data_IF_971451272953
#
_entry.id   IF_971451272953
#
_cell.length_a   1.000
_cell.length_b   1.000
_cell.length_c   1.000
_cell.angle_alpha   90.00
_cell.angle_beta   90.00
_cell.angle_gamma   90.00
#
_symmetry.space_group_name_H-M   'P 1'
#
loop_
_entity.id
_entity.type
_entity.pdbx_description
1 polymer ?
#
# COMPACT_ATOMS: atom_id res chain seq x y z
N UNK A 1 -10.13 1.78 20.66
CA UNK A 1 -9.23 2.99 21.37
C UNK A 1 -8.84 3.76 19.43
N UNK A 2 -8.53 4.99 19.74
CA UNK A 2 -8.24 5.62 19.12
C UNK A 2 -7.87 5.19 17.43
N UNK A 3 -6.24 4.50 17.84
CA UNK A 3 -5.77 3.56 16.59
C UNK A 3 -6.59 2.84 15.96
N UNK A 4 -7.68 2.23 16.86
CA UNK A 4 -8.90 1.08 16.06
C UNK A 4 -9.35 1.93 14.80
N UNK A 5 -10.30 3.02 15.64
CA UNK A 5 -10.87 3.26 14.60
C UNK A 5 -10.44 3.97 13.10
N UNK A 6 -9.09 4.29 13.39
CA UNK A 6 -8.62 4.75 12.23
C UNK A 6 -8.26 3.65 11.21
N UNK A 7 -7.75 2.32 11.61
CA UNK A 7 -7.53 1.24 11.50
C UNK A 7 -8.60 0.42 10.62
N UNK A 8 -9.56 0.39 11.31
CA UNK A 8 -11.23 0.21 10.89
C UNK A 8 -11.88 0.91 9.53
N UNK A 9 -11.24 2.22 9.40
CA UNK A 9 -12.02 3.29 8.05
C UNK A 9 -10.89 3.15 7.23
N UNK A 10 -9.87 3.15 6.98
CA UNK A 10 -8.79 2.63 5.76
C UNK A 10 -8.76 1.17 5.75
N UNK A 11 -9.21 0.19 6.61
CA UNK A 11 -9.62 -0.91 6.19
C UNK A 11 -10.90 -1.42 5.25
N UNK A 12 -11.89 -0.70 5.79
CA UNK A 12 -12.99 -0.40 5.15
C UNK A 12 -12.75 0.21 3.68
N UNK A 13 -11.62 1.32 3.35
CA UNK A 13 -12.11 2.24 2.64
C UNK A 13 -11.28 1.23 1.36
N UNK A 14 -10.12 0.34 1.80
CA UNK A 14 -9.11 -0.58 1.48
C UNK A 14 -9.80 -1.39 0.68
N UNK A 15 -10.62 -2.46 1.93
CA UNK A 15 -12.28 -3.60 1.24
C UNK A 15 -12.84 -3.33 -0.05
N UNK A 16 -13.55 -1.78 0.19
CA UNK A 16 -14.91 -1.33 -0.63
C UNK A 16 -13.55 -1.37 -2.20
N UNK A 17 -12.53 -0.97 -2.18
CA UNK A 17 -11.68 -0.26 -3.56
C UNK A 17 -11.62 -1.94 -3.98
N UNK A 18 -11.02 -2.84 -3.04
CA UNK A 18 -10.92 -4.25 -3.83
C UNK A 18 -11.86 -4.98 -4.34
N UNK A 19 -13.12 -4.77 -3.91
CA UNK A 19 -14.64 -5.62 -4.02
C UNK A 19 -14.38 -4.76 -5.88
N UNK A 20 -14.86 -3.38 -5.65
CA UNK A 20 -15.17 -2.16 -7.07
C UNK A 20 -13.88 -2.77 -8.20
N UNK A 21 -12.53 -3.11 -7.75
CA UNK A 21 -11.98 -3.21 -8.56
C UNK A 21 -12.21 -5.09 -9.65
N UNK A 22 -12.40 -6.31 -8.15
CA UNK A 22 -12.29 -7.04 -8.42
C UNK A 22 -14.12 -7.41 -9.61
N UNK A 23 -14.92 -6.32 -9.01
CA UNK A 23 -15.68 -6.31 -9.94
C UNK A 23 -15.93 -5.78 -11.69
N UNK A 24 -15.29 -4.93 -11.43
CA UNK A 24 -14.65 -4.37 -12.71
C UNK A 24 -13.68 -5.41 -13.41
N UNK A 25 -13.21 -5.79 -12.87
CA UNK A 25 -11.87 -7.05 -13.79
C UNK A 25 -12.74 -8.19 -14.28
N UNK A 26 -14.05 -8.68 -13.70
CA UNK A 26 -14.68 -9.70 -13.73
C UNK A 26 -15.58 -9.18 -14.95
N UNK A 27 -16.30 -7.80 -14.79
CA UNK A 27 -16.89 -7.48 -16.20
C UNK A 27 -16.15 -6.91 -17.19
N UNK A 28 -14.94 -6.54 -17.03
CA UNK A 28 -14.03 -5.85 -17.86
C UNK A 28 -14.09 -7.80 -19.20
N UNK A 29 -13.64 -8.59 -18.41
CA UNK A 29 -13.64 -9.88 -18.93
C UNK A 29 -14.76 -10.45 -19.77
N UNK A 30 -16.35 -10.22 -19.50
CA UNK A 30 -17.59 -10.40 -20.07
C UNK A 30 -17.84 -9.62 -21.34
N UNK A 31 -17.37 -8.27 -20.87
CA UNK A 31 -17.48 -7.42 -21.76
C UNK A 31 -16.51 -6.85 -22.88
N UNK A 32 -15.84 -7.40 -23.14
CA UNK A 32 -14.52 -7.75 -24.51
C UNK A 32 -15.31 -8.56 -25.64
N UNK A 33 -16.21 -9.53 -25.13
CA UNK A 33 -17.13 -9.98 -26.35
C UNK A 33 -17.94 -8.92 -26.59
N UNK A 34 -18.74 -7.76 -26.06
CA UNK A 34 -19.84 -7.11 -26.41
C UNK A 34 -19.50 -5.53 -26.62
N UNK A 35 -18.47 -4.89 -26.00
CA UNK A 35 -18.04 -3.27 -26.15
C UNK A 35 -17.44 -3.14 -27.67
N UNK A 36 -17.90 -3.16 -28.68
CA UNK A 36 -17.92 -2.00 -29.89
C UNK A 36 -18.81 -0.91 -29.64
N UNK A 37 -19.90 -0.60 -29.14
CA UNK A 37 -20.96 0.39 -28.94
C UNK A 37 -20.93 0.82 -27.16
N UNK A 38 -21.11 1.63 -26.62
CA UNK A 38 -21.19 1.83 -25.32
C UNK A 38 -20.29 2.52 -24.64
N UNK A 39 -19.33 2.92 -24.84
CA UNK A 39 -18.14 4.40 -24.05
C UNK A 39 -18.80 5.23 -23.30
N UNK A 40 -19.90 5.10 -22.45
CA UNK A 40 -20.61 6.58 -21.94
C UNK A 40 -21.19 6.09 -20.68
N UNK A 41 -20.83 5.78 -19.77
CA UNK A 41 -21.21 5.48 -18.62
C UNK A 41 -20.07 5.48 -17.28
N UNK A 42 -18.79 6.13 -17.95
CA UNK A 42 -17.88 5.74 -16.63
C UNK A 42 -17.88 7.14 -16.21
N UNK A 43 -18.67 7.50 -15.77
CA UNK A 43 -18.99 9.00 -14.99
C UNK A 43 -19.47 9.36 -13.38
N UNK A 44 -20.49 8.17 -12.93
CA UNK A 44 -20.77 7.78 -11.69
C UNK A 44 -19.98 7.77 -10.61
N UNK A 45 -19.08 6.73 -10.80
CA UNK A 45 -18.01 5.70 -10.49
C UNK A 45 -16.77 6.41 -9.52
N UNK A 46 -16.55 7.50 -10.14
CA UNK A 46 -15.25 8.08 -10.14
C UNK A 46 -15.63 9.60 -9.04
N UNK A 47 -16.90 9.67 -9.10
CA UNK A 47 -17.72 10.60 -8.19
C UNK A 47 -17.35 10.40 -6.56
N UNK A 48 -18.25 9.07 -6.45
CA UNK A 48 -18.32 8.11 -5.05
C UNK A 48 -16.86 7.87 -4.52
N UNK A 49 -15.54 7.77 -5.02
CA UNK A 49 -14.37 7.75 -4.73
C UNK A 49 -13.07 8.91 -4.36
N UNK A 50 -13.77 9.88 -5.00
CA UNK A 50 -13.44 11.31 -4.95
C UNK A 50 -13.97 11.73 -3.73
N UNK A 51 -15.57 11.42 -2.96
CA UNK A 51 -15.90 11.57 -1.97
C UNK A 51 -15.80 10.96 -0.80
N UNK A 52 -14.79 9.50 -0.93
CA UNK A 52 -14.44 8.89 0.36
C UNK A 52 -12.99 9.62 0.25
N UNK A 53 -12.76 9.87 -0.60
CA UNK A 53 -11.33 10.33 -0.04
C UNK A 53 -10.92 11.43 0.43
N UNK A 54 -12.14 12.33 0.62
CA UNK A 54 -12.10 13.78 0.59
C UNK A 54 -12.53 12.80 1.92
N UNK A 55 -13.71 12.36 2.71
CA UNK A 55 -13.60 11.82 4.06
C UNK A 55 -12.52 11.76 4.64
N UNK A 56 -12.27 10.91 4.10
CA UNK A 56 -10.33 10.10 4.57
C UNK A 56 -9.29 11.20 4.86
N UNK A 57 -9.26 12.68 4.20
CA UNK A 57 -8.20 13.36 4.58
C UNK A 57 -8.42 13.78 6.07
N UNK A 58 -9.57 14.04 6.14
CA UNK A 58 -9.98 14.30 8.27
C UNK A 58 -9.14 13.51 8.91
N UNK A 59 -9.43 11.98 8.59
CA UNK A 59 -8.47 11.33 9.25
C UNK A 59 -6.97 10.88 9.34
N UNK A 60 -7.36 11.25 7.92
CA UNK A 60 -5.26 11.38 7.98
C UNK A 60 -4.88 12.45 8.43
N UNK A 61 -5.26 13.43 8.66
CA UNK A 61 -5.04 14.59 9.05
C UNK A 61 -5.35 14.28 10.63
N UNK A 62 -5.81 13.52 11.45
CA UNK A 62 -6.13 13.23 12.48
C UNK A 62 -4.91 12.37 13.20
N UNK A 63 -4.69 11.53 12.22
CA UNK A 63 -3.88 9.92 12.25
C UNK A 63 -2.11 10.83 12.01
N UNK A 64 -1.94 11.76 11.19
CA UNK A 64 -0.64 12.90 10.98
C UNK A 64 -0.72 13.26 12.22
N UNK A 65 -1.28 13.91 13.21
CA UNK A 65 -1.43 14.60 14.36
C UNK A 65 -1.03 13.49 15.35
N UNK A 66 -1.67 12.28 15.61
CA UNK A 66 -1.37 11.41 16.74
C UNK A 66 -0.43 10.52 16.27
N UNK A 67 0.69 10.64 15.42
CA UNK A 67 1.52 10.19 14.99
C UNK A 67 2.80 11.15 15.13
N UNK A 68 2.73 12.67 15.13
CA UNK A 68 4.04 13.46 15.29
C UNK A 68 3.78 14.05 16.32
N UNK A 69 2.68 13.75 17.58
CA UNK A 69 2.99 14.47 18.85
C UNK A 69 3.20 13.48 19.66
N UNK A 70 2.19 12.05 19.34
CA UNK A 70 2.59 11.41 20.49
C UNK A 70 3.41 9.73 19.95
N UNK A 71 4.20 9.94 20.45
CA UNK A 71 5.60 8.70 20.34
C UNK A 71 4.84 7.44 20.85
N UNK A 72 4.03 7.51 21.62
CA UNK A 72 3.00 6.07 22.17
C UNK A 72 2.55 5.87 20.81
N UNK A 73 1.96 6.30 20.19
CA UNK A 73 0.79 5.72 19.24
C UNK A 73 1.75 5.29 18.43
N UNK A 74 3.01 5.03 18.20
CA UNK A 74 3.81 4.34 17.27
C UNK A 74 3.79 2.66 17.97
N UNK A 75 3.29 2.83 19.04
CA UNK A 75 3.40 1.15 19.78
C UNK A 75 1.85 0.48 18.94
N UNK A 76 0.82 1.58 18.89
CA UNK A 76 0.09 0.89 17.90
C UNK A 76 -0.29 0.74 16.80
N UNK A 77 0.99 1.35 15.86
CA UNK A 77 1.53 0.66 14.41
C UNK A 77 1.44 -0.78 14.72
N UNK A 78 2.16 -1.28 15.73
CA UNK A 78 2.94 -2.57 16.12
C UNK A 78 1.67 -3.52 16.63
N UNK A 79 0.77 -3.15 16.86
CA UNK A 79 -0.46 -4.16 17.65
C UNK A 79 -1.36 -4.92 16.24
N UNK A 80 -0.69 -5.95 16.26
CA UNK A 80 -0.95 -7.06 15.09
C UNK A 80 -2.64 -7.55 15.68
N UNK A 81 -3.47 -7.10 14.55
CA UNK A 81 -5.01 -7.74 14.91
C UNK A 81 -4.83 -9.52 14.41
N UNK A 82 -4.81 -10.63 15.39
CA UNK A 82 -6.05 -11.66 14.70
C UNK A 82 -7.32 -11.21 14.75
N UNK A 83 -7.92 -11.51 13.55
CA UNK A 83 -9.12 -11.73 13.79
C UNK A 83 -9.28 -13.55 14.13
N UNK A 84 -9.33 -13.73 15.24
CA UNK A 84 -9.47 -14.40 16.08
C UNK A 84 -10.17 -14.61 16.94
N UNK A 85 -11.60 -13.89 16.63
CA UNK A 85 -12.62 -13.97 18.06
C UNK A 85 -13.25 -15.17 17.38
N UNK A 86 -12.66 -16.31 18.26
CA UNK A 86 -13.64 -17.24 18.53
C UNK A 86 -13.30 -17.38 20.66
N UNK A 87 -13.76 -17.57 21.17
CA UNK A 87 -13.47 -17.93 22.69
C UNK A 87 -13.04 -19.09 22.44
N UNK A 88 -12.03 -19.78 23.08
CA UNK A 88 -11.74 -21.11 23.04
C UNK A 88 -12.37 -21.80 23.37
N UNK A 89 -13.32 -22.90 22.70
CA UNK A 89 -13.75 -24.17 22.85
C UNK A 89 -13.34 -24.66 23.30
N UNK A 90 -13.90 -25.63 24.41
CA UNK A 90 -13.19 -26.50 24.80
C UNK A 90 -12.91 -28.25 23.77
N UNK A 91 -12.03 -28.32 23.43
CA UNK A 91 -11.33 -29.62 22.76
C UNK A 91 -11.90 -30.58 22.94
N UNK A 92 -13.15 -31.10 22.49
CA UNK A 92 -13.37 -32.59 22.35
C UNK A 92 -12.82 -33.44 21.78
N UNK A 93 -11.80 -34.41 21.85
CA UNK A 93 -11.26 -35.26 21.20
C UNK A 93 -12.00 -36.87 20.87
N UNK A 94 -12.67 -36.99 20.03
CA UNK A 94 -12.90 -38.08 19.35
C UNK A 94 -12.98 -38.12 17.99
N UNK A 95 -12.62 -39.10 17.51
CA UNK A 95 -12.10 -39.35 16.38
C UNK A 95 -13.29 -39.24 15.21
N UNK A 96 -12.69 -39.19 13.80
CA UNK A 96 -13.09 -40.39 12.67
C UNK A 96 -12.10 -39.94 11.41
N UNK A 97 -11.56 -41.17 11.65
CA UNK A 97 -11.01 -41.49 9.76
C UNK A 97 -11.63 -41.69 8.38
N UNK A 98 -11.57 -40.59 7.49
CA UNK A 98 -11.30 -40.69 6.17
C UNK A 98 -11.27 -39.46 5.65
N UNK A 99 -10.97 -39.64 4.22
CA UNK A 99 -11.16 -38.81 2.74
C UNK A 99 -9.80 -38.11 2.59
N UNK A 100 -8.42 -38.60 1.80
CA UNK A 100 -7.74 -37.69 1.32
C UNK A 100 -8.63 -36.87 0.23
N UNK A 101 -8.41 -35.51 0.12
CA UNK A 101 -9.30 -34.77 -0.90
C UNK A 101 -7.90 -34.67 -1.94
N UNK A 102 -8.37 -34.65 -3.39
CA UNK A 102 -7.70 -34.79 -4.63
C UNK A 102 -7.05 -33.33 -4.83
N UNK A 103 -5.86 -33.19 -5.68
CA UNK A 103 -4.78 -31.96 -5.56
C UNK A 103 -5.25 -31.73 -6.90
N UNK A 104 -6.29 -31.02 -6.63
CA UNK A 104 -6.86 -30.56 -8.56
C UNK A 104 -7.33 -29.54 -8.49
N UNK A 105 -7.96 -28.75 -7.91
CA UNK A 105 -8.74 -27.37 -7.88
C UNK A 105 -8.42 -26.71 -6.75
N UNK A 106 -7.36 -26.01 -6.62
CA UNK A 106 -6.96 -24.94 -6.23
C UNK A 106 -7.19 -23.65 -6.70
N UNK A 107 -8.09 -23.04 -7.11
CA UNK A 107 -8.79 -21.77 -7.77
C UNK A 107 -7.80 -20.91 -6.83
N UNK A 108 -7.36 -19.90 -7.07
CA UNK A 108 -6.75 -19.23 -5.86
C UNK A 108 -7.85 -18.04 -5.27
N UNK A 109 -8.45 -18.51 -4.49
CA UNK A 109 -9.00 -17.48 -3.26
C UNK A 109 -8.80 -17.14 -2.92
N UNK A 110 -7.73 -15.63 -2.65
CA UNK A 110 -6.98 -15.02 -1.80
C UNK A 110 -7.67 -15.02 -0.44
N UNK A 111 -7.99 -15.47 0.35
CA UNK A 111 -8.24 -15.56 1.71
C UNK A 111 -7.11 -14.50 2.27
N UNK A 112 -7.36 -13.10 2.24
CA UNK A 112 -7.12 -12.21 2.85
C UNK A 112 -7.22 -12.10 4.63
N UNK A 113 -7.68 -12.69 5.05
CA UNK A 113 -8.53 -13.10 6.16
C UNK A 113 -7.71 -13.68 7.11
N UNK A 114 -6.61 -14.74 7.13
CA UNK A 114 -6.03 -15.42 7.86
C UNK A 114 -4.88 -15.21 7.76
N UNK A 115 -4.28 -13.76 7.16
CA UNK A 115 -2.34 -13.58 7.94
C UNK A 115 -2.74 -11.88 8.87
N UNK A 116 -1.35 -12.10 9.60
CA UNK A 116 -1.24 -11.05 10.78
C UNK A 116 -1.18 -9.81 10.07
N UNK A 117 -2.42 -8.91 10.26
CA UNK A 117 -1.93 -7.37 9.57
C UNK A 117 -2.24 -6.43 11.05
N UNK A 118 -1.61 -5.34 10.72
CA UNK A 118 -1.66 -4.13 11.69
C UNK A 118 -1.56 -3.03 10.87
N UNK A 119 -1.56 -1.80 11.49
CA UNK A 119 -2.30 -0.51 11.17
C UNK A 119 -1.08 -0.28 9.94
N UNK A 120 -0.14 -0.39 9.87
CA UNK A 120 1.01 -0.06 8.53
C UNK A 120 0.84 -0.79 7.67
N UNK A 121 0.41 -2.34 7.31
CA UNK A 121 -0.25 -3.30 6.69
C UNK A 121 -1.51 -2.02 5.94
N UNK A 122 -2.35 -1.82 6.73
CA UNK A 122 -3.43 -1.33 6.18
C UNK A 122 -3.13 0.10 4.98
N UNK A 123 -2.56 0.88 6.38
CA UNK A 123 -1.88 2.47 5.59
C UNK A 123 -0.99 1.69 4.03
N UNK A 124 -0.13 1.20 3.99
CA UNK A 124 0.51 0.76 3.23
C UNK A 124 0.15 0.68 1.82
N UNK A 125 -1.01 -0.07 2.33
CA UNK A 125 -2.42 -0.53 1.04
C UNK A 125 -2.77 0.69 0.79
N UNK A 126 -3.50 1.49 1.75
CA UNK A 126 -4.34 2.60 1.46
C UNK A 126 -3.06 3.72 1.05
N UNK A 127 -2.36 3.91 0.90
CA UNK A 127 -0.96 4.79 0.10
C UNK A 127 -1.35 4.19 -1.17
N UNK A 128 -1.09 2.82 -1.48
CA UNK A 128 -1.03 2.35 -2.61
C UNK A 128 -2.14 2.65 -3.32
N UNK A 129 -3.23 2.88 -3.27
CA UNK A 129 -5.02 3.40 -4.07
C UNK A 129 -4.57 4.72 -4.69
N UNK A 130 -4.52 5.59 -2.95
CA UNK A 130 -4.36 6.77 -3.58
C UNK A 130 -3.51 7.75 -4.20
N UNK A 131 -2.65 6.81 -4.22
CA UNK A 131 -1.11 6.85 -5.73
C UNK A 131 -1.86 6.78 -6.78
N UNK A 132 -3.12 6.03 -7.22
CA UNK A 132 -3.36 6.15 -8.38
C UNK A 132 -4.03 7.53 -9.19
N UNK A 133 -4.41 8.31 -7.86
CA UNK A 133 -5.48 9.24 -8.24
C UNK A 133 -4.26 9.97 -8.42
N UNK A 134 -3.56 11.25 -8.60
CA UNK A 134 -2.70 12.07 -8.70
C UNK A 134 -2.85 13.26 -9.63
N UNK A 135 -4.03 13.23 -10.30
CA UNK A 135 -4.53 13.95 -11.81
C UNK A 135 -5.39 15.59 -11.28
N UNK A 136 -5.81 14.96 -10.05
CA UNK A 136 -6.57 16.34 -9.47
C UNK A 136 -5.42 16.75 -8.28
N UNK A 137 -5.76 17.95 -8.02
CA UNK A 137 -5.04 18.82 -6.53
C UNK A 137 -5.66 18.15 -5.33
N UNK A 138 -7.23 18.06 -5.01
CA UNK A 138 -7.51 17.11 -4.31
C UNK A 138 -6.65 15.57 -3.87
N UNK A 139 -6.38 14.95 -4.99
CA UNK A 139 -5.62 13.76 -4.98
C UNK A 139 -3.91 14.03 -4.76
N UNK A 140 -3.78 14.96 -5.35
CA UNK A 140 -2.76 15.55 -5.22
C UNK A 140 -2.03 15.74 -3.40
N UNK A 141 -3.05 16.23 -2.79
CA UNK A 141 -2.89 16.59 -1.39
C UNK A 141 -3.10 15.61 -0.16
N UNK A 142 -4.05 14.43 -0.74
CA UNK A 142 -3.99 13.29 -0.54
C UNK A 142 -2.35 12.03 0.18
N UNK A 143 -2.30 12.39 -1.13
CA UNK A 143 -0.63 11.86 -1.61
C UNK A 143 0.49 12.39 -0.54
N UNK A 144 0.39 13.81 -0.58
CA UNK A 144 0.97 14.24 -0.43
C UNK A 144 0.97 13.97 1.83
N UNK A 145 -0.40 14.27 2.08
CA UNK A 145 -0.66 14.08 3.27
C UNK A 145 -0.05 12.27 3.79
N UNK A 146 0.00 11.44 2.85
CA UNK A 146 0.32 10.03 3.15
C UNK A 146 1.60 9.97 3.41
N UNK A 147 2.62 10.75 2.34
CA UNK A 147 4.03 10.99 2.85
C UNK A 147 4.28 11.35 4.00
N UNK A 148 3.75 12.88 4.09
CA UNK A 148 4.32 13.35 5.64
C UNK A 148 4.18 12.35 6.54
N UNK A 149 2.87 11.56 6.66
CA UNK A 149 2.89 10.92 7.80
C UNK A 149 3.54 9.47 7.87
N UNK A 150 4.30 8.86 6.59
CA UNK A 150 5.33 8.03 6.26
C UNK A 150 6.54 8.73 6.64
N UNK A 151 6.65 10.06 6.33
CA UNK A 151 7.92 10.85 6.90
C UNK A 151 8.06 10.86 8.33
N UNK A 152 6.81 11.34 9.43
CA UNK A 152 7.32 11.10 10.54
C UNK A 152 7.07 9.98 11.35
N UNK A 153 6.76 8.31 10.28
CA UNK A 153 7.18 7.45 10.92
C UNK A 153 8.32 6.73 10.51
N UNK A 154 9.07 7.10 9.34
CA UNK A 154 10.81 6.72 9.18
C UNK A 154 11.53 7.85 10.08
N UNK A 155 10.80 8.91 10.41
CA UNK A 155 11.75 9.77 11.81
C UNK A 155 12.06 9.02 13.37
N UNK A 156 10.97 8.25 13.50
CA UNK A 156 10.67 7.46 14.76
C UNK A 156 11.81 6.25 14.64
N UNK A 157 12.55 5.98 15.70
CA UNK A 157 13.35 5.04 16.14
C UNK A 157 12.85 3.37 16.01
N UNK A 158 12.18 3.67 17.16
CA UNK A 158 10.92 2.12 17.52
C UNK A 158 10.02 1.56 15.72
N UNK A 159 9.26 2.91 15.37
CA UNK A 159 8.58 2.53 14.49
C UNK A 159 9.72 1.87 13.04
N UNK A 160 10.72 2.46 13.19
CA UNK A 160 12.27 1.83 11.92
C UNK A 160 12.69 0.33 12.76
N UNK A 161 12.66 0.28 13.97
CA UNK A 161 13.01 -1.01 14.41
C UNK A 161 11.97 -1.91 14.21
N UNK A 162 10.71 -1.54 14.08
CA UNK A 162 9.76 -2.63 14.08
C UNK A 162 9.30 -2.60 12.22
N UNK A 163 9.57 -1.76 11.70
CA UNK A 163 9.79 -2.21 10.31
C UNK A 163 10.66 -2.55 9.59
N UNK A 164 11.66 -2.74 10.02
CA UNK A 164 13.24 -3.62 10.03
C UNK A 164 13.62 -4.72 10.42
N UNK A 165 12.05 -5.34 11.57
CA UNK A 165 12.65 -6.87 12.05
C UNK A 165 11.85 -7.81 10.40
N UNK A 166 13.07 -8.99 10.66
CA UNK A 166 12.69 -10.09 9.88
C UNK A 166 12.53 -11.03 10.26
N UNK A 167 11.87 -10.75 11.53
CA UNK A 167 10.88 -12.35 12.37
C UNK A 167 9.45 -11.54 11.93
N UNK A 168 9.37 -10.35 11.71
CA UNK A 168 7.62 -9.56 11.35
C UNK A 168 7.64 -9.93 9.88
N UNK A 169 6.89 -10.83 9.25
CA UNK A 169 7.18 -10.60 7.98
C UNK A 169 5.44 -10.62 7.66
N UNK A 170 4.85 -9.64 7.10
CA UNK A 170 3.59 -9.12 6.54
C UNK A 170 3.51 -9.11 5.09
N UNK A 171 1.92 -9.60 4.56
CA UNK A 171 1.42 -9.64 2.96
C UNK A 171 0.73 -8.38 3.12
N UNK A 172 1.42 -7.24 2.25
CA UNK A 172 0.29 -5.80 2.20
C UNK A 172 0.47 -6.12 0.00
N UNK A 173 -1.01 -5.79 -0.05
CA UNK A 173 -1.78 -6.37 -1.34
C UNK A 173 -1.54 -4.27 -1.70
N UNK A 174 0.10 -4.20 -2.55
CA UNK A 174 0.08 -2.75 -3.12
C UNK A 174 -1.00 -2.75 -4.49
N UNK A 175 -1.40 -1.59 -4.80
CA UNK A 175 -1.76 -1.09 -5.91
C UNK A 175 -1.37 -0.88 -6.84
N UNK A 176 -0.91 -1.05 -8.19
CA UNK A 176 -0.15 -0.23 -8.74
C UNK A 176 -0.58 0.24 -10.26
N UNK A 177 0.10 1.03 -10.76
CA UNK A 177 -0.55 2.52 -11.60
C UNK A 177 -0.79 1.45 -12.84
N UNK A 178 -1.43 1.41 -13.86
CA UNK A 178 -1.65 0.47 -15.29
C UNK A 178 -0.72 1.75 -16.17
N UNK A 179 0.59 0.87 -16.55
CA UNK A 179 1.30 1.33 -16.93
C UNK A 179 1.54 0.60 -18.63
N UNK A 180 1.15 1.19 -20.41
CA UNK A 180 1.10 0.44 -21.02
C UNK A 180 1.98 -0.30 -21.71
N UNK A 181 3.45 -0.18 -20.75
CA UNK A 181 4.87 -0.54 -21.31
C UNK A 181 4.81 -1.91 -20.14
N UNK A 182 4.17 -2.06 -19.23
CA UNK A 182 4.47 -3.22 -18.22
C UNK A 182 3.75 -4.11 -18.46
N UNK A 183 4.88 -5.12 -18.58
CA UNK A 183 4.03 -6.92 -18.59
C UNK A 183 3.33 -7.14 -17.11
N UNK A 184 2.42 -7.75 -17.18
CA UNK A 184 1.89 -8.40 -15.88
C UNK A 184 3.14 -9.31 -15.45
N UNK A 185 4.14 -9.11 -14.91
CA UNK A 185 5.12 -9.94 -14.17
C UNK A 185 4.46 -10.28 -12.74
N UNK A 186 4.13 -11.23 -12.36
CA UNK A 186 3.73 -11.90 -11.27
C UNK A 186 4.06 -10.86 -10.23
N UNK A 187 2.69 -10.80 -9.57
CA UNK A 187 2.56 -9.64 -8.51
C UNK A 187 3.20 -9.52 -7.23
N UNK A 188 4.05 -9.06 -7.04
CA UNK A 188 5.32 -9.00 -6.08
C UNK A 188 4.76 -8.69 -4.71
N UNK A 189 3.62 -9.02 -4.23
CA UNK A 189 2.33 -8.61 -3.00
C UNK A 189 1.94 -9.83 -3.18
N UNK A 190 2.43 -11.14 -3.74
CA UNK A 190 2.07 -12.24 -2.89
C UNK A 190 2.82 -12.99 -1.82
N UNK A 191 4.03 -12.33 -1.79
CA UNK A 191 5.10 -12.87 -0.80
C UNK A 191 5.11 -12.01 0.70
N UNK A 192 5.12 -12.69 1.95
CA UNK A 192 5.38 -11.88 3.39
C UNK A 192 6.50 -11.19 3.25
N UNK A 193 7.06 -10.25 3.65
CA UNK A 193 8.36 -9.92 3.76
C UNK A 193 8.47 -8.46 4.77
N UNK A 194 9.34 -7.93 5.24
CA UNK A 194 9.60 -7.06 6.47
C UNK A 194 8.90 -5.51 6.20
N UNK A 195 8.05 -5.15 6.67
CA UNK A 195 7.53 -3.76 6.60
C UNK A 195 8.22 -2.76 5.97
N UNK A 196 9.61 -2.99 6.02
CA UNK A 196 10.26 -1.73 5.50
C UNK A 196 10.85 -2.03 3.79
N UNK A 197 10.54 -3.52 3.39
CA UNK A 197 11.45 -3.68 2.13
C UNK A 197 9.44 -3.69 1.32
N UNK A 198 8.23 -3.67 1.88
CA UNK A 198 7.07 -3.10 1.08
C UNK A 198 6.74 -1.47 1.18
N UNK A 199 7.05 -0.64 2.07
CA UNK A 199 7.36 0.17 1.82
C UNK A 199 8.41 1.00 1.01
N UNK A 200 9.66 0.26 0.82
CA UNK A 200 9.92 0.75 -0.25
C UNK A 200 9.54 -0.05 -1.85
N UNK A 201 8.84 -0.71 -1.82
CA UNK A 201 8.32 -1.37 -3.16
C UNK A 201 7.26 -0.37 -3.01
N UNK A 202 6.60 0.41 -2.55
CA UNK A 202 5.52 1.82 -2.67
C UNK A 202 6.19 2.73 -2.84
N UNK A 203 7.35 2.92 -2.87
CA UNK A 203 8.17 4.40 -3.38
C UNK A 203 8.94 4.36 -4.48
N UNK A 204 9.38 3.15 -4.63
CA UNK A 204 9.81 2.82 -5.83
C UNK A 204 8.80 2.31 -7.13
N UNK A 205 7.25 2.33 -6.72
CA UNK A 205 5.90 2.38 -7.61
C UNK A 205 6.20 4.06 -8.07
N UNK A 206 5.85 4.53 -6.93
CA UNK A 206 5.10 6.00 -7.10
C UNK A 206 6.55 6.54 -7.91
N UNK A 207 7.78 6.60 -7.78
CA UNK A 207 8.99 6.77 -8.55
C UNK A 207 8.14 6.57 -9.88
N UNK A 208 8.37 5.54 -10.53
CA UNK A 208 8.44 5.02 -11.75
C UNK A 208 6.69 5.19 -12.35
N UNK A 209 5.82 5.27 -11.53
CA UNK A 209 4.35 5.98 -12.05
C UNK A 209 4.13 7.03 -11.94
N UNK A 210 4.66 7.83 -11.86
CA UNK A 210 4.48 9.48 -11.66
C UNK A 210 5.71 10.55 -12.48
N UNK A 211 6.78 9.76 -13.24
CA UNK A 211 7.39 10.43 -13.93
C UNK A 211 6.87 10.91 -15.32
N UNK A 212 5.78 12.34 -14.69
CA UNK A 212 4.73 12.80 -15.99
C UNK A 212 5.38 14.27 -16.40
N UNK A 213 4.73 14.59 -17.51
CA UNK A 213 4.76 16.31 -17.68
C UNK A 213 4.60 17.31 -17.00
N UNK A 214 3.32 17.24 -16.00
CA UNK A 214 3.20 17.97 -14.81
C UNK A 214 4.05 17.31 -13.84
N UNK A 215 4.79 17.48 -13.64
CA UNK A 215 5.99 16.69 -12.48
C UNK A 215 5.78 16.88 -10.65
N UNK A 216 5.26 16.32 -10.00
CA UNK A 216 4.83 16.54 -8.80
C UNK A 216 6.36 16.42 -8.03
N UNK A 217 6.42 17.97 -7.83
CA UNK A 217 7.98 18.23 -7.40
C UNK A 217 7.74 18.11 -5.86
N UNK A 218 7.14 18.40 -5.50
CA UNK A 218 6.69 18.36 -3.88
C UNK A 218 6.94 17.00 -3.48
N UNK A 219 5.69 16.39 -4.40
CA UNK A 219 5.72 14.94 -3.34
C UNK A 219 7.26 14.05 -3.83
N UNK A 220 7.72 14.32 -4.76
CA UNK A 220 9.27 13.57 -5.31
C UNK A 220 10.39 14.13 -3.90
N UNK A 221 10.16 15.19 -3.50
CA UNK A 221 10.86 15.53 -2.35
C UNK A 221 10.71 14.55 -0.96
N UNK A 222 9.22 14.67 -0.57
CA UNK A 222 8.65 13.91 0.28
C UNK A 222 9.46 12.62 0.20
N UNK A 223 8.99 11.35 -1.11
CA UNK A 223 9.47 10.50 -1.24
C UNK A 223 10.85 10.04 -1.19
N UNK A 224 11.55 10.88 -1.68
CA UNK A 224 13.15 10.74 -1.83
C UNK A 224 13.77 11.10 -0.56
N UNK A 225 12.91 11.61 0.51
CA UNK A 225 13.43 12.05 1.83
C UNK A 225 13.01 11.09 2.83
N UNK A 226 11.75 10.06 2.76
CA UNK A 226 11.61 9.35 3.20
C UNK A 226 12.19 7.61 2.88
N UNK A 227 12.98 7.40 1.59
CA UNK A 227 13.80 6.80 1.04
C UNK A 227 15.04 7.23 1.81
N UNK A 228 15.56 8.48 1.95
CA UNK A 228 16.94 8.76 2.48
C UNK A 228 16.85 8.41 3.95
N UNK A 229 15.59 8.95 4.42
CA UNK A 229 15.61 8.42 6.03
C UNK A 229 15.86 6.97 6.63
N UNK A 230 15.16 6.03 5.18
CA UNK A 230 15.23 4.75 5.68
C UNK A 230 16.74 3.95 5.57
N UNK A 231 17.48 4.39 4.49
CA UNK A 231 19.02 4.13 3.98
C UNK A 231 19.94 4.84 5.23
N UNK A 232 19.66 5.88 5.89
CA UNK A 232 20.37 6.15 6.94
C UNK A 232 20.31 5.57 7.89
N UNK A 233 18.82 5.07 8.47
CA UNK A 233 18.44 4.51 9.41
C UNK A 233 19.27 2.73 9.50
N UNK A 234 19.58 2.65 8.17
CA UNK A 234 19.96 1.07 7.83
C UNK A 234 21.48 0.57 7.93
N UNK A 235 22.13 2.26 7.32
CA UNK A 235 23.68 2.12 7.42
C UNK A 235 23.75 2.90 9.18
N UNK A 236 23.52 3.47 10.14
CA UNK A 236 23.26 3.88 11.34
C UNK A 236 23.34 2.82 12.10
N UNK A 237 21.94 1.58 11.88
CA UNK A 237 21.81 0.44 13.18
C UNK A 237 22.82 -0.87 12.36
N UNK A 238 23.47 -0.61 11.43
CA UNK A 238 24.15 -1.42 10.42
C UNK A 238 23.38 -2.46 9.77
N UNK A 239 22.32 -2.20 9.97
CA UNK A 239 20.73 -3.46 9.18
C UNK A 239 21.36 -3.89 7.69
N UNK A 240 21.38 -5.46 7.45
CA UNK A 240 21.81 -5.76 5.91
C UNK A 240 20.43 -6.44 5.95
N UNK A 241 19.16 -5.41 5.41
CA UNK A 241 18.29 -6.06 4.15
C UNK A 241 18.56 -6.26 3.49
N UNK A 242 17.28 -7.76 3.32
CA UNK A 242 17.70 -8.79 2.10
C UNK A 242 16.48 -7.95 1.21
N UNK A 243 16.74 -6.92 0.84
CA UNK A 243 15.90 -6.41 -0.93
C UNK A 243 16.34 -6.43 -2.12
N UNK A 244 15.68 -6.54 -2.93
CA UNK A 244 16.12 -6.29 -4.19
C UNK A 244 16.12 -4.98 -4.91
N UNK A 245 17.58 -4.58 -4.24
CA UNK A 245 17.96 -3.47 -4.24
C UNK A 245 18.34 -2.59 -5.73
N UNK A 246 18.85 -3.65 -6.61
CA UNK A 246 18.36 -3.00 -8.18
C UNK A 246 17.31 -2.48 -8.41
N UNK A 247 16.51 -2.98 -7.95
CA UNK A 247 15.16 -1.97 -8.30
C UNK A 247 14.41 -0.59 -7.97
N UNK A 248 15.19 0.12 -6.73
CA UNK A 248 15.69 0.78 -6.65
C UNK A 248 16.19 1.74 -6.69
N UNK A 249 17.72 1.58 -7.06
CA UNK A 249 18.92 1.92 -7.60
C UNK A 249 18.17 2.22 -9.32
N UNK A 250 17.26 1.15 -10.11
CA UNK A 250 16.68 1.33 -11.48
C UNK A 250 15.79 2.48 -11.03
N UNK A 251 15.09 3.22 -10.10
CA UNK A 251 13.99 3.93 -10.44
C UNK A 251 14.64 5.40 -9.99
N UNK A 252 15.62 5.37 -8.93
CA UNK A 252 16.64 6.37 -8.66
C UNK A 252 17.09 6.95 -9.99
N UNK A 253 17.87 6.35 -10.30
CA UNK A 253 18.21 6.53 -11.87
C UNK A 253 17.87 6.93 -13.11
N UNK A 254 16.38 6.39 -12.99
CA UNK A 254 15.16 6.77 -14.17
C UNK A 254 15.02 8.01 -13.66
N UNK A 255 14.23 8.68 -12.15
CA UNK A 255 13.83 9.49 -12.12
C UNK A 255 15.32 10.60 -12.17
N UNK A 256 16.54 10.66 -12.00
CA UNK A 256 17.76 11.81 -12.28
C UNK A 256 17.61 12.42 -13.97
N UNK A 257 17.30 10.74 -14.96
CA UNK A 257 17.75 10.96 -15.77
C UNK A 257 16.54 11.45 -16.65
N UNK A 258 15.12 11.24 -16.12
CA UNK A 258 14.01 12.22 -16.40
C UNK A 258 14.39 13.82 -15.93
N UNK A 259 14.53 14.08 -15.04
CA UNK A 259 14.91 15.51 -14.94
C UNK A 259 15.58 15.91 -15.22
N UNK A 260 16.99 15.43 -15.53
CA UNK A 260 18.13 16.14 -16.82
C UNK A 260 17.46 16.28 -17.70
N UNK A 261 16.73 15.41 -18.37
CA UNK A 261 15.70 15.27 -19.77
C UNK A 261 14.93 16.76 -20.14
N UNK A 262 14.75 16.83 -18.91
CA UNK A 262 13.46 17.74 -18.57
C UNK A 262 13.55 19.43 -18.04
N UNK A 263 14.75 19.39 -17.74
CA UNK A 263 15.03 20.47 -17.04
C UNK A 263 14.84 21.74 -16.94
N UNK A 264 14.46 22.16 -18.60
CA UNK A 264 14.35 23.44 -18.91
C UNK A 264 12.60 23.51 -19.13
N UNK A 265 11.84 22.51 -18.94
CA UNK A 265 10.54 22.62 -18.67
C UNK A 265 10.30 22.61 -16.88
N UNK A 266 10.86 22.41 -15.90
CA UNK A 266 10.94 22.10 -14.80
C UNK A 266 11.10 23.16 -13.97
N UNK A 267 11.91 24.44 -14.28
CA UNK A 267 12.32 25.05 -13.98
C UNK A 267 11.77 26.74 -14.13
#
# INVERSE_FOLDING_TARGET
>A
GYGQVITSSLSEFCNQYNNDHAENQNASWFSSLTNIVGNMFISEEGGFRMQQVRANNALLLAFYEAIHLNRNFITTLAQTQTDASSPPSPNNTLNNMQGIPDLSAVSATFDVTTQPSNLLVTFFQYCSIVMQDTKTEAGTNTVKLCFLILGCITEDQYANSLMHDVSLAFKVRLHRLPMRHRKLSSDRTTSSQPLVSTLLDLLVEFILSHMMKKFPMELYILCAGIIQRILCYQKKCRIRLNYVWKELWTALISLLRFILQNENYLG
#
